data_IF_011016563011
#
_entry.id   IF_011016563011
#
_cell.length_a   1.000
_cell.length_b   1.000
_cell.length_c   1.000
_cell.angle_alpha   90.00
_cell.angle_beta   90.00
_cell.angle_gamma   90.00
#
_symmetry.space_group_name_H-M   'P 1'
#
loop_
_entity.id
_entity.type
_entity.pdbx_description
1 polymer ?
#
# COMPACT_ATOMS: atom_id res chain seq x y z
N UNK A 1 31.91 13.78 28.37
CA UNK A 1 31.48 12.85 27.49
C UNK A 1 30.19 13.07 26.32
N UNK A 2 30.42 12.40 24.93
CA UNK A 2 29.29 12.46 24.22
C UNK A 2 28.32 11.70 24.46
N UNK A 3 27.32 12.41 23.97
CA UNK A 3 25.76 11.80 24.20
C UNK A 3 26.11 10.38 23.26
N UNK A 4 26.05 9.26 23.17
CA UNK A 4 25.62 8.63 21.72
C UNK A 4 24.48 8.44 21.92
N UNK A 5 23.29 9.26 20.95
CA UNK A 5 21.81 8.90 20.73
C UNK A 5 21.77 7.63 20.50
N UNK A 6 21.55 6.76 20.78
CA UNK A 6 21.33 5.65 20.36
C UNK A 6 19.90 5.59 19.25
N UNK A 7 20.53 4.88 17.77
CA UNK A 7 20.18 5.07 16.83
C UNK A 7 18.68 4.34 16.85
N UNK A 8 17.58 5.58 16.70
CA UNK A 8 15.86 4.87 16.71
C UNK A 8 15.67 4.42 15.40
N UNK A 9 15.33 3.01 16.12
CA UNK A 9 15.09 2.14 14.40
C UNK A 9 13.92 2.69 13.89
N UNK A 10 14.26 2.45 13.06
CA UNK A 10 13.52 3.37 11.18
C UNK A 10 12.83 1.82 10.33
N UNK A 11 11.56 1.99 10.77
CA UNK A 11 10.55 1.15 9.43
C UNK A 11 10.41 2.04 8.26
N UNK A 12 10.65 1.10 7.27
CA UNK A 12 10.64 1.55 5.78
C UNK A 12 9.63 0.63 5.25
N UNK A 13 8.65 0.54 4.36
CA UNK A 13 8.35 0.05 3.71
C UNK A 13 7.35 0.18 2.53
N UNK A 14 7.55 -0.42 1.05
CA UNK A 14 6.91 0.29 -0.15
C UNK A 14 5.72 -0.33 -0.31
N UNK A 15 5.00 0.61 -1.32
CA UNK A 15 4.32 -0.62 -2.70
C UNK A 15 4.39 0.54 -3.65
N UNK A 16 4.60 -0.40 -4.53
CA UNK A 16 4.51 -0.73 -6.35
C UNK A 16 2.96 -0.19 -7.15
N UNK A 17 3.21 0.58 -7.43
CA UNK A 17 1.97 0.64 -8.24
C UNK A 17 1.75 1.00 -9.58
N UNK A 18 3.11 0.85 -10.00
CA UNK A 18 3.87 0.90 -11.55
C UNK A 18 2.45 0.97 -12.55
N UNK A 19 1.89 -0.68 -12.63
CA UNK A 19 0.87 -0.98 -13.62
C UNK A 19 -0.49 -0.48 -13.43
N UNK A 20 -1.48 -0.24 -12.36
CA UNK A 20 -2.56 0.08 -12.12
C UNK A 20 -2.69 1.91 -12.17
N UNK A 21 -1.12 2.37 -12.37
CA UNK A 21 -1.53 4.08 -12.27
C UNK A 21 -1.08 4.13 -13.46
N UNK A 22 0.16 3.28 -14.52
CA UNK A 22 0.03 3.44 -15.68
C UNK A 22 -1.15 3.54 -16.74
N UNK A 23 -2.00 1.78 -16.48
CA UNK A 23 -3.69 1.85 -17.36
C UNK A 23 -4.04 2.71 -16.57
N UNK A 24 -4.31 3.76 -15.72
CA UNK A 24 -4.86 4.94 -15.61
C UNK A 24 -6.19 4.53 -14.30
N UNK A 25 -6.21 3.23 -13.82
CA UNK A 25 -7.49 2.48 -12.94
C UNK A 25 -7.39 2.96 -11.65
N UNK A 26 -5.56 3.27 -10.91
CA UNK A 26 -5.46 3.84 -9.87
C UNK A 26 -4.86 5.49 -9.29
N UNK A 27 -4.81 6.07 -8.99
CA UNK A 27 -4.65 7.54 -8.84
C UNK A 27 -3.70 7.40 -7.48
N UNK A 28 -2.33 7.47 -7.83
CA UNK A 28 -1.55 7.43 -6.19
C UNK A 28 -1.67 8.61 -6.08
N UNK A 29 -2.20 9.88 -5.79
CA UNK A 29 -2.02 11.29 -4.97
C UNK A 29 -3.03 10.99 -4.41
N UNK A 30 -4.32 10.50 -4.82
CA UNK A 30 -5.64 10.07 -3.92
C UNK A 30 -5.07 9.25 -3.00
N UNK A 31 -4.35 8.16 -3.24
CA UNK A 31 -4.16 7.07 -2.51
C UNK A 31 -3.01 7.40 -1.16
N UNK A 32 -2.28 8.78 -1.66
CA UNK A 32 -1.21 9.17 -0.82
C UNK A 32 -2.12 9.88 0.41
N UNK A 33 -3.32 11.00 0.11
CA UNK A 33 -3.86 11.68 1.04
C UNK A 33 -4.43 10.66 1.92
N UNK A 34 -5.26 9.40 1.41
CA UNK A 34 -6.20 8.60 2.30
C UNK A 34 -4.65 8.18 2.79
N UNK A 35 -3.86 7.65 2.78
CA UNK A 35 -2.66 6.90 3.97
C UNK A 35 -2.57 8.42 4.83
N UNK A 36 -2.51 9.51 4.32
CA UNK A 36 -1.93 10.72 5.75
C UNK A 36 -3.09 10.76 6.39
N UNK A 37 -4.54 10.57 5.87
CA UNK A 37 -5.85 11.13 6.77
C UNK A 37 -5.50 9.06 7.38
N UNK A 38 -5.75 8.23 7.47
CA UNK A 38 -6.11 6.65 7.91
C UNK A 38 -4.58 6.44 8.48
N UNK A 39 -3.45 6.64 8.77
CA UNK A 39 -2.68 6.08 9.11
C UNK A 39 -3.04 6.35 10.91
N UNK A 40 -2.75 5.47 11.34
CA UNK A 40 -2.69 6.03 13.22
C UNK A 40 -1.28 5.61 13.70
N UNK A 41 -1.26 6.88 14.81
CA UNK A 41 0.12 7.05 15.54
C UNK A 41 -0.37 7.05 17.32
N UNK A 42 -0.12 6.20 17.54
CA UNK A 42 -0.46 6.29 18.96
C UNK A 42 -2.38 5.75 19.08
N UNK A 43 -2.63 5.07 17.83
CA UNK A 43 -4.35 5.10 18.45
C UNK A 43 -5.06 6.01 17.37
N UNK A 44 -4.55 7.22 17.21
CA UNK A 44 -5.27 8.60 16.33
C UNK A 44 -4.64 8.68 15.11
N UNK A 45 -5.89 9.13 14.57
CA UNK A 45 -5.56 9.26 12.65
C UNK A 45 -4.96 10.98 13.37
N UNK A 46 -4.77 11.78 12.01
CA UNK A 46 -4.18 13.18 11.74
C UNK A 46 -2.86 13.45 12.72
N UNK A 47 -2.00 12.48 13.12
CA UNK A 47 -1.28 13.33 13.97
C UNK A 47 0.26 12.21 13.81
N UNK A 48 0.44 12.44 12.34
CA UNK A 48 1.79 12.08 11.69
C UNK A 48 2.40 12.85 12.08
N UNK A 49 2.81 13.86 12.34
CA UNK A 49 3.91 15.02 12.94
C UNK A 49 5.03 14.43 12.49
N UNK A 50 6.30 14.23 12.97
CA UNK A 50 7.48 13.81 12.20
C UNK A 50 7.88 12.13 12.61
N UNK A 51 6.61 11.67 12.77
CA UNK A 51 6.99 10.17 13.20
C UNK A 51 6.88 9.24 12.26
N UNK A 52 6.01 9.63 11.31
CA UNK A 52 5.66 9.10 10.07
C UNK A 52 5.39 9.81 8.48
N UNK A 53 6.48 9.30 7.93
CA UNK A 53 6.61 10.05 6.53
C UNK A 53 6.28 9.26 5.60
N UNK A 54 5.34 9.83 4.54
CA UNK A 54 4.48 9.34 3.54
C UNK A 54 5.10 10.00 2.14
N UNK A 55 5.95 9.15 1.33
CA UNK A 55 6.54 9.94 0.16
C UNK A 55 5.64 9.34 -0.80
N UNK A 56 5.84 10.27 -1.59
CA UNK A 56 4.77 9.35 -2.94
C UNK A 56 5.96 9.81 -4.68
N UNK A 57 6.10 8.91 -5.43
CA UNK A 57 6.86 8.70 -6.42
C UNK A 57 5.58 8.20 -7.39
N UNK A 58 5.70 8.64 -8.49
CA UNK A 58 4.24 8.90 -9.34
C UNK A 58 3.69 7.13 -9.24
N UNK A 59 4.76 5.89 -9.70
CA UNK A 59 4.28 4.67 -9.23
C UNK A 59 4.79 4.08 -8.05
N UNK A 60 5.24 4.92 -7.00
CA UNK A 60 5.11 3.87 -6.01
C UNK A 60 5.25 4.87 -4.81
N UNK A 61 4.90 4.35 -3.62
CA UNK A 61 4.59 5.07 -2.09
C UNK A 61 5.89 4.48 -1.48
N UNK A 62 6.49 5.15 -0.75
CA UNK A 62 7.27 5.07 0.40
C UNK A 62 6.79 5.41 2.20
N UNK A 63 6.48 4.52 2.97
CA UNK A 63 6.09 4.85 3.91
C UNK A 63 7.48 4.46 5.33
N UNK A 64 7.94 5.96 5.73
CA UNK A 64 9.08 5.70 6.62
C UNK A 64 8.27 5.87 8.04
N UNK A 65 8.65 5.44 9.12
CA UNK A 65 8.05 5.50 10.48
C UNK A 65 9.55 5.41 11.13
N UNK A 66 9.51 6.24 12.66
CA UNK A 66 10.40 6.67 13.23
C UNK A 66 9.72 5.59 14.61
N UNK A 67 8.43 5.09 14.67
CA UNK A 67 7.72 4.11 15.50
C UNK A 67 7.54 3.04 14.77
N UNK A 68 7.00 1.92 15.85
CA UNK A 68 6.30 0.58 15.40
C UNK A 68 5.65 1.17 14.30
N UNK A 69 5.99 0.45 12.90
CA UNK A 69 4.89 0.66 11.60
C UNK A 69 5.30 -0.85 11.15
N UNK A 70 3.74 -1.89 10.77
CA UNK A 70 3.92 -3.17 10.24
C UNK A 70 3.92 -2.71 9.20
N UNK A 71 4.54 -3.44 7.84
CA UNK A 71 4.26 -3.88 6.56
C UNK A 71 2.55 -4.34 6.59
N UNK A 72 2.03 -5.48 7.10
CA UNK A 72 0.64 -5.45 7.34
C UNK A 72 -0.10 -4.61 7.67
N UNK A 73 0.53 -3.77 8.12
CA UNK A 73 -1.05 -2.14 8.23
C UNK A 73 -1.16 -1.64 7.51
N UNK A 74 0.37 -1.36 5.79
CA UNK A 74 0.25 -0.70 4.94
C UNK A 74 -0.72 -1.76 3.97
N UNK A 75 -0.69 -2.88 4.14
CA UNK A 75 -1.62 -4.17 3.36
C UNK A 75 -2.92 -3.74 3.69
N UNK A 76 -3.23 -3.60 4.90
CA UNK A 76 -4.19 -3.18 5.50
C UNK A 76 -5.50 -1.81 4.94
N UNK A 77 -4.15 -1.31 5.09
CA UNK A 77 -5.41 0.34 4.65
C UNK A 77 -4.80 0.13 3.03
N UNK A 78 -4.02 -0.03 2.52
CA UNK A 78 -3.96 -0.68 0.78
C UNK A 78 -5.72 -1.32 0.22
N UNK A 79 -6.15 -2.45 1.01
CA UNK A 79 -6.95 -3.37 1.14
C UNK A 79 -8.68 -2.28 1.28
N UNK A 80 -8.43 -1.64 2.39
CA UNK A 80 -9.41 -0.90 2.92
C UNK A 80 -9.77 -0.06 1.41
N UNK A 81 -8.19 0.84 1.10
CA UNK A 81 -8.63 1.71 0.10
C UNK A 81 -9.18 1.11 -1.17
N UNK A 82 -8.55 0.03 -1.75
CA UNK A 82 -8.95 -1.16 -3.04
C UNK A 82 -10.91 -0.79 -2.97
N UNK A 83 -11.45 -1.53 -1.35
CA UNK A 83 -12.64 -1.72 -1.55
C UNK A 83 -13.33 -0.19 -1.49
N UNK A 84 -13.46 1.09 -0.94
CA UNK A 84 -13.44 2.17 -1.24
C UNK A 84 -13.87 2.67 -2.47
N UNK A 85 -12.86 2.66 -3.26
CA UNK A 85 -12.81 2.99 -4.77
C UNK A 85 -13.27 1.39 -5.68
N UNK A 86 -13.87 0.57 -5.17
CA UNK A 86 -14.55 -0.70 -5.84
C UNK A 86 -13.21 -1.45 -7.00
N UNK A 87 -11.70 -1.34 -6.67
CA UNK A 87 -10.89 -1.83 -7.33
C UNK A 87 -10.27 -3.03 -7.23
N UNK A 88 -11.06 -3.68 -6.01
CA UNK A 88 -11.26 -5.19 -5.46
C UNK A 88 -11.03 -6.46 -6.48
N UNK A 89 -12.19 -6.16 -7.50
CA UNK A 89 -12.21 -7.45 -8.33
C UNK A 89 -10.97 -7.53 -9.44
N UNK A 90 -10.26 -6.28 -9.53
CA UNK A 90 -9.43 -5.88 -10.64
C UNK A 90 -7.94 -6.52 -10.11
N UNK A 91 -7.57 -5.52 -8.64
CA UNK A 91 -6.37 -5.47 -8.27
C UNK A 91 -5.93 -5.93 -6.73
N UNK A 92 -4.99 -6.52 -6.53
CA UNK A 92 -4.64 -7.71 -5.37
C UNK A 92 -2.98 -7.44 -4.82
N UNK A 93 -2.86 -7.41 -3.41
CA UNK A 93 -1.37 -6.65 -3.19
C UNK A 93 -0.62 -7.97 -2.58
N UNK A 94 0.23 -8.06 -3.24
CA UNK A 94 0.89 -9.37 -3.37
C UNK A 94 2.44 -8.44 -2.62
N UNK A 95 2.59 -9.60 -1.89
CA UNK A 95 4.83 -9.08 -1.63
C UNK A 95 5.27 -9.25 -2.23
N UNK A 96 6.24 -8.78 -2.96
CA UNK A 96 7.31 -8.82 -3.59
C UNK A 96 8.06 -9.07 -2.95
N UNK A 97 8.65 -8.27 -2.10
CA UNK A 97 10.23 -8.88 -1.33
C UNK A 97 9.90 -8.51 -0.04
N UNK A 98 10.52 -8.60 1.56
CA UNK A 98 10.41 -8.52 2.90
C UNK A 98 9.86 -7.18 2.77
N UNK A 99 9.66 -5.71 2.31
CA UNK A 99 9.47 -4.53 2.88
C UNK A 99 8.73 -3.81 1.69
N UNK A 100 8.03 -4.21 0.78
CA UNK A 100 7.83 -4.45 -0.48
C UNK A 100 6.69 -4.71 -0.96
N UNK A 101 5.48 -4.20 -1.11
CA UNK A 101 4.32 -4.81 -2.07
C UNK A 101 4.12 -4.48 -2.94
N UNK A 102 3.35 -4.88 -3.95
CA UNK A 102 2.92 -4.59 -5.32
C UNK A 102 1.49 -4.82 -5.67
N UNK A 103 1.03 -3.83 -6.53
CA UNK A 103 -0.47 -4.42 -6.83
C UNK A 103 -0.43 -4.86 -8.05
N UNK A 104 -0.85 -6.32 -8.13
CA UNK A 104 -1.40 -6.97 -9.64
C UNK A 104 -2.52 -6.95 -9.66
N UNK A 105 -2.95 -7.42 -11.19
CA UNK A 105 -3.75 -7.50 -11.71
C UNK A 105 -4.24 -9.61 -11.23
N UNK A 106 -5.80 -9.60 -11.04
CA UNK A 106 -6.09 -11.18 -11.41
C UNK A 106 -6.05 -11.43 -12.47
N UNK A 107 -4.90 -12.38 -12.65
CA UNK A 107 -5.09 -13.42 -14.07
C UNK A 107 -6.38 -14.20 -14.03
N UNK A 108 -7.39 -13.44 -14.91
CA UNK A 108 -8.64 -14.32 -15.44
C UNK A 108 -8.14 -14.94 -16.22
N UNK A 109 -8.06 -16.35 -15.86
CA UNK A 109 -7.74 -17.53 -17.10
C UNK A 109 -8.92 -17.65 -18.11
N UNK A 110 -8.88 -17.07 -19.53
CA UNK A 110 -10.15 -17.24 -20.31
C UNK A 110 -10.50 -18.41 -20.28
N UNK A 111 -10.40 -18.81 -19.58
CA UNK A 111 -11.00 -20.82 -19.45
C UNK A 111 -11.77 -21.72 -18.85
N UNK A 112 -12.84 -20.61 -18.64
CA UNK A 112 -13.70 -21.11 -18.00
C UNK A 112 -15.32 -20.10 -18.39
N UNK A 113 -15.66 -19.94 -20.03
CA UNK A 113 -16.46 -19.88 -20.86
C UNK A 113 -16.35 -21.23 -21.76
N UNK A 114 -16.24 -22.22 -21.92
CA UNK A 114 -16.05 -23.22 -22.81
C UNK A 114 -16.46 -24.32 -22.25
N UNK A 115 -17.54 -24.31 -21.79
CA UNK A 115 -18.98 -25.75 -21.70
C UNK A 115 -19.91 -25.38 -21.60
N UNK A 116 -20.53 -24.98 -23.15
CA UNK A 116 -21.75 -25.21 -23.80
C UNK A 116 -21.35 -26.80 -23.75
N UNK A 117 -22.40 -27.57 -22.63
CA UNK A 117 -23.06 -28.98 -23.29
C UNK A 117 -24.43 -28.85 -22.99
N UNK A 118 -24.88 -28.53 -23.92
CA UNK A 118 -26.18 -29.39 -24.59
C UNK A 118 -26.32 -30.50 -23.36
N UNK A 119 -27.47 -30.86 -22.57
CA UNK A 119 -28.63 -31.56 -22.24
C UNK A 119 -29.40 -30.96 -21.18
#
# INVERSE_FOLDING_TARGET
QKDRKSKKSTWKFCLDLTHPVEDGIFDSGNFEQFLKEKVKVNGKTGNLGNTVHIERLKNKITVTSEKQFSKRYLKYLTKKYLKKNNLRDWLRVVASDKETYELRYFQISQDEEGSESEE
#
